data_IF_254558403643
#
_entry.id   IF_254558403643
#
_cell.length_a   1.000
_cell.length_b   1.000
_cell.length_c   1.000
_cell.angle_alpha   90.00
_cell.angle_beta   90.00
_cell.angle_gamma   90.00
#
_symmetry.space_group_name_H-M   'P 1'
#
loop_
_entity.id
_entity.type
_entity.pdbx_description
1 polymer ?
#
# COMPACT_ATOMS: atom_id res chain seq x y z
N UNK A 1 -3.06 -31.03 26.56
CA UNK A 1 -3.14 -30.77 25.53
C UNK A 1 -4.17 -29.25 25.90
N UNK A 2 -3.58 -28.14 25.27
CA UNK A 2 -4.14 -26.38 24.52
C UNK A 2 -5.47 -26.13 24.20
N UNK A 3 -6.70 -26.19 24.44
CA UNK A 3 -7.51 -26.01 23.73
C UNK A 3 -7.08 -24.73 22.12
N UNK A 4 -6.89 -25.05 20.97
CA UNK A 4 -6.63 -24.12 20.04
C UNK A 4 -7.51 -23.70 20.02
N UNK A 5 -7.82 -21.91 20.03
CA UNK A 5 -9.16 -20.90 19.27
C UNK A 5 -9.40 -21.46 18.26
N UNK A 6 -10.27 -20.96 17.47
CA UNK A 6 -10.98 -20.43 15.99
C UNK A 6 -10.46 -19.60 15.51
N UNK A 7 -10.23 -19.47 14.42
CA UNK A 7 -10.72 -18.60 13.77
C UNK A 7 -11.79 -17.44 13.69
N UNK A 8 -12.11 -16.29 14.28
CA UNK A 8 -13.23 -15.76 14.15
C UNK A 8 -13.55 -15.07 12.83
N UNK A 9 -14.53 -15.95 11.90
CA UNK A 9 -14.90 -15.47 10.87
C UNK A 9 -16.32 -14.74 11.38
N UNK A 10 -16.12 -13.61 11.24
CA UNK A 10 -17.67 -12.76 12.16
C UNK A 10 -18.64 -12.52 10.41
N UNK A 11 -19.23 -13.74 10.02
CA UNK A 11 -20.11 -13.76 8.58
C UNK A 11 -21.72 -12.89 9.34
N UNK A 12 -21.24 -12.13 7.63
CA UNK A 12 -23.09 -10.65 7.90
C UNK A 12 -22.56 -9.32 9.17
N UNK A 13 -21.54 -8.82 9.68
CA UNK A 13 -21.27 -8.13 10.04
C UNK A 13 -22.19 -6.83 9.24
N UNK A 14 -23.15 -6.33 9.36
CA UNK A 14 -24.07 -5.51 8.56
C UNK A 14 -22.85 -3.84 8.10
N UNK A 15 -21.67 -3.69 9.07
CA UNK A 15 -20.93 -2.83 8.95
C UNK A 15 -19.32 -3.19 9.04
N UNK A 16 -18.76 -3.83 7.79
CA UNK A 16 -17.39 -4.72 8.37
C UNK A 16 -16.50 -3.57 8.34
N UNK A 17 -16.25 -2.59 7.87
CA UNK A 17 -15.33 -1.36 7.92
C UNK A 17 -15.32 -0.71 9.48
N UNK A 18 -16.82 -0.37 10.04
CA UNK A 18 -16.72 0.09 11.13
C UNK A 18 -16.63 -0.80 12.23
N UNK A 19 -17.04 -2.25 12.15
CA UNK A 19 -16.27 -2.80 12.80
C UNK A 19 -14.84 -3.36 12.58
N UNK A 20 -14.16 -3.01 11.72
CA UNK A 20 -12.74 -3.56 11.93
C UNK A 20 -12.09 -2.32 12.64
N UNK A 21 -12.72 -0.69 12.24
CA UNK A 21 -12.06 0.23 13.18
C UNK A 21 -12.33 0.20 14.26
N UNK A 22 -13.60 -0.20 15.02
CA UNK A 22 -13.31 -0.10 16.43
C UNK A 22 -12.77 -1.24 17.03
N UNK A 23 -12.53 -2.20 16.59
CA UNK A 23 -11.76 -3.29 16.91
C UNK A 23 -10.28 -2.76 17.59
N UNK A 24 -9.56 -1.92 16.33
CA UNK A 24 -8.67 -1.55 15.71
C UNK A 24 -8.47 -0.42 17.03
N UNK A 25 -9.34 0.62 16.94
CA UNK A 25 -9.51 1.31 18.23
C UNK A 25 -9.08 0.86 19.29
N UNK A 26 -9.96 -0.06 20.14
CA UNK A 26 -9.47 -0.90 21.41
C UNK A 26 -7.92 -1.20 21.07
N UNK A 27 -7.47 -1.74 20.04
CA UNK A 27 -6.39 -2.14 20.34
C UNK A 27 -5.08 -0.95 19.22
N UNK A 28 -5.14 0.12 19.51
CA UNK A 28 -4.74 1.41 18.90
C UNK A 28 -3.40 1.50 19.39
N UNK A 29 -2.82 0.86 20.61
CA UNK A 29 -1.44 0.81 21.20
C UNK A 29 -0.49 -0.39 20.71
N UNK A 30 -0.84 -1.51 19.78
CA UNK A 30 -0.46 -2.49 19.34
C UNK A 30 -0.28 -2.01 17.80
N UNK A 31 1.09 -3.15 17.85
CA UNK A 31 0.95 -2.98 16.18
C UNK A 31 0.01 -3.84 15.64
N UNK A 32 -0.64 -3.23 14.59
CA UNK A 32 -1.69 -4.30 13.83
C UNK A 32 -1.40 -4.02 12.00
N UNK A 33 -1.72 -4.81 11.38
CA UNK A 33 -2.43 -4.53 10.01
C UNK A 33 -3.54 -4.97 9.79
N UNK A 34 -4.11 -4.04 8.70
CA UNK A 34 -5.95 -4.09 8.18
C UNK A 34 -5.23 -4.57 6.86
N UNK A 35 -6.21 -5.62 5.87
CA UNK A 35 -5.65 -5.35 4.87
C UNK A 35 -7.59 -5.77 4.00
N UNK A 36 -7.81 -5.18 3.39
CA UNK A 36 -9.34 -5.12 2.52
C UNK A 36 -9.63 -5.79 0.98
N UNK A 37 -9.88 -7.17 0.89
CA UNK A 37 -9.86 -7.79 -0.67
C UNK A 37 -11.01 -8.12 -0.71
N UNK A 38 -11.46 -7.21 -1.74
CA UNK A 38 -13.01 -7.92 -2.21
C UNK A 38 -14.25 -7.41 -1.35
N UNK A 39 -14.26 -6.40 -0.51
CA UNK A 39 -15.50 -6.72 1.09
C UNK A 39 -14.77 -7.33 2.22
N UNK A 40 -13.76 -7.69 2.15
CA UNK A 40 -13.44 -8.71 2.98
C UNK A 40 -12.40 -7.95 4.00
N UNK A 41 -12.87 -8.38 5.38
CA UNK A 41 -11.57 -7.21 5.84
C UNK A 41 -10.48 -8.18 6.63
N UNK A 42 -9.61 -8.64 6.90
CA UNK A 42 -8.38 -9.06 7.41
C UNK A 42 -7.73 -7.85 8.71
N UNK A 43 -7.52 -8.46 9.72
CA UNK A 43 -7.11 -8.02 10.38
C UNK A 43 -6.29 -9.15 11.51
N UNK A 44 -4.76 -8.22 11.29
CA UNK A 44 -4.05 -8.79 12.21
C UNK A 44 -3.31 -8.01 13.59
N UNK A 45 -4.08 -8.54 14.47
CA UNK A 45 -3.54 -7.54 15.69
C UNK A 45 -2.77 -8.55 16.78
N UNK A 46 -1.40 -7.36 17.37
CA UNK A 46 -0.62 -7.80 17.58
C UNK A 46 0.50 -8.94 17.12
N UNK A 47 1.95 -8.67 17.23
CA UNK A 47 2.88 -9.53 16.75
C UNK A 47 3.46 -10.74 17.35
N UNK A 48 3.02 -11.67 16.78
CA UNK A 48 3.51 -13.20 17.41
C UNK A 48 5.07 -13.26 17.02
N UNK A 49 5.48 -12.95 16.02
CA UNK A 49 6.96 -12.66 15.55
C UNK A 49 6.91 -11.25 14.52
N UNK A 50 8.18 -11.03 14.40
CA UNK A 50 8.07 -9.80 13.55
C UNK A 50 9.34 -10.33 12.88
N UNK A 51 9.45 -10.25 11.21
CA UNK A 51 11.10 -10.30 10.48
C UNK A 51 11.01 -8.88 10.13
N UNK A 52 11.84 -7.95 10.35
CA UNK A 52 12.58 -6.82 10.31
C UNK A 52 14.04 -6.69 9.18
N UNK A 53 13.69 -6.04 8.24
CA UNK A 53 15.35 -5.80 7.24
C UNK A 53 15.50 -4.39 7.42
N UNK A 54 17.14 -4.16 7.87
CA UNK A 54 17.49 -3.18 8.16
C UNK A 54 17.43 -2.19 6.79
N UNK A 55 17.51 -1.06 6.76
CA UNK A 55 17.65 0.17 5.79
C UNK A 55 18.51 -0.29 5.04
N UNK A 56 19.73 -0.87 5.12
CA UNK A 56 21.01 -1.00 3.87
C UNK A 56 20.64 -2.42 3.07
N UNK A 57 19.81 -2.97 3.92
CA UNK A 57 19.47 -4.70 3.25
C UNK A 57 20.72 -5.85 3.59
N UNK A 58 21.19 -5.19 4.70
CA UNK A 58 22.51 -5.91 5.44
C UNK A 58 22.20 -7.16 6.27
N UNK A 59 20.97 -6.58 6.86
CA UNK A 59 21.04 -7.74 8.19
C UNK A 59 19.51 -8.22 8.44
N UNK A 60 19.07 -9.13 8.52
CA UNK A 60 17.82 -9.33 8.83
C UNK A 60 17.13 -9.94 10.18
N UNK A 61 16.42 -8.84 11.26
CA UNK A 61 16.03 -9.29 12.31
C UNK A 61 14.97 -10.00 12.78
N UNK A 62 15.21 -11.32 13.35
CA UNK A 62 14.07 -11.82 13.86
C UNK A 62 13.18 -11.37 15.28
N UNK A 63 12.43 -11.01 15.28
CA UNK A 63 11.55 -10.49 17.08
C UNK A 63 10.41 -11.34 17.21
N UNK A 64 10.44 -12.40 18.94
CA UNK A 64 10.05 -12.85 18.67
C UNK A 64 8.81 -12.46 19.92
N UNK A 65 7.39 -13.25 20.26
CA UNK A 65 6.40 -12.66 21.34
C UNK A 65 7.47 -12.25 22.40
N UNK A 66 8.55 -12.71 23.09
CA UNK A 66 8.92 -12.43 23.77
C UNK A 66 9.55 -10.65 23.50
N UNK A 67 9.91 -10.00 22.86
CA UNK A 67 10.77 -9.41 22.17
C UNK A 67 12.06 -9.51 21.60
N UNK A 68 12.42 -11.04 21.82
CA UNK A 68 14.02 -11.40 21.73
C UNK A 68 14.53 -11.19 20.23
N UNK A 69 15.56 -10.43 20.33
CA UNK A 69 15.98 -10.69 18.83
C UNK A 69 17.61 -11.67 18.59
N UNK A 70 17.13 -11.91 17.19
CA UNK A 70 18.03 -12.44 16.44
C UNK A 70 18.15 -12.38 15.18
N UNK A 71 19.46 -11.42 14.57
CA UNK A 71 20.12 -10.86 14.25
C UNK A 71 20.81 -11.93 12.96
N UNK A 72 20.58 -12.24 12.00
CA UNK A 72 21.73 -12.52 10.80
C UNK A 72 21.80 -11.69 10.22
N UNK A 73 22.84 -11.70 9.19
CA UNK A 73 23.54 -11.08 7.89
C UNK A 73 23.49 -11.67 6.37
N UNK A 74 22.68 -10.86 5.71
CA UNK A 74 22.06 -11.15 4.64
C UNK A 74 23.34 -11.13 3.44
N UNK A 75 23.63 -12.32 3.38
CA UNK A 75 24.77 -12.84 2.58
C UNK A 75 24.84 -12.78 0.96
N UNK A 76 23.19 -13.30 0.63
CA UNK A 76 23.33 -13.72 -0.78
C UNK A 76 22.21 -12.83 -1.11
N UNK A 77 21.01 -13.71 -0.82
CA UNK A 77 19.71 -13.34 -1.46
C UNK A 77 18.71 -13.72 0.01
N UNK A 78 17.85 -12.59 0.52
CA UNK A 78 17.04 -12.46 1.19
C UNK A 78 15.42 -13.19 1.60
N UNK A 79 15.42 -13.62 0.38
CA UNK A 79 14.62 -14.75 0.16
C UNK A 79 14.14 -16.26 0.83
N UNK A 80 15.98 -16.62 0.80
CA UNK A 80 15.75 -17.84 1.94
C UNK A 80 15.35 -17.31 3.50
N UNK A 81 15.76 -16.42 3.96
CA UNK A 81 15.81 -16.17 5.35
C UNK A 81 13.76 -15.81 5.43
N UNK A 82 13.48 -14.85 4.16
CA UNK A 82 11.83 -14.25 4.34
C UNK A 82 11.06 -15.89 4.17
N UNK A 83 11.65 -16.83 3.61
CA UNK A 83 10.95 -18.20 3.36
C UNK A 83 10.94 -19.15 4.70
N UNK A 84 12.14 -18.95 4.95
CA UNK A 84 12.33 -19.63 6.73
C UNK A 84 11.53 -19.04 7.61
N UNK A 85 10.98 -17.97 7.31
CA UNK A 85 10.12 -17.03 8.73
C UNK A 85 8.73 -17.35 7.94
N UNK A 86 8.71 -17.52 6.78
CA UNK A 86 6.97 -17.69 6.13
C UNK A 86 6.67 -19.09 6.83
N UNK A 87 7.67 -20.31 6.51
CA UNK A 87 7.68 -21.63 6.90
C UNK A 87 7.63 -21.83 8.26
N UNK A 88 8.10 -20.97 9.21
CA UNK A 88 7.92 -21.21 10.42
C UNK A 88 6.48 -20.98 11.61
N UNK A 89 6.18 -19.48 10.90
CA UNK A 89 5.13 -18.95 11.20
C UNK A 89 3.86 -18.82 10.83
N UNK A 90 3.82 -19.36 9.40
CA UNK A 90 2.60 -19.25 8.72
C UNK A 90 1.71 -20.89 9.31
N UNK A 91 1.80 -21.27 9.71
CA UNK A 91 1.07 -22.49 10.10
C UNK A 91 0.23 -21.96 11.23
N UNK A 92 0.72 -20.84 12.46
CA UNK A 92 -0.15 -20.49 13.13
C UNK A 92 -1.03 -19.33 12.70
N UNK A 93 -0.77 -18.61 11.78
CA UNK A 93 -1.80 -17.39 11.22
C UNK A 93 -1.42 -16.94 9.86
N UNK A 94 -1.79 -15.83 9.92
CA UNK A 94 -1.57 -15.35 8.56
C UNK A 94 -0.15 -14.22 8.58
N UNK A 95 0.28 -13.55 7.61
CA UNK A 95 1.50 -12.96 7.64
C UNK A 95 1.08 -11.64 6.64
N UNK A 96 1.42 -10.43 7.29
CA UNK A 96 1.09 -9.58 6.74
C UNK A 96 2.44 -8.82 6.49
N UNK A 97 2.67 -7.46 5.68
CA UNK A 97 4.03 -7.17 5.53
C UNK A 97 4.24 -6.06 4.78
N UNK A 98 5.50 -5.49 4.66
CA UNK A 98 5.65 -4.04 3.67
C UNK A 98 6.66 -3.70 3.05
N UNK A 99 6.78 -4.04 1.92
CA UNK A 99 7.96 -3.57 1.66
C UNK A 99 8.48 -2.38 0.64
N UNK A 100 8.97 -1.50 1.06
CA UNK A 100 9.50 -0.23 0.43
C UNK A 100 9.98 -0.14 -0.75
N UNK A 101 9.76 1.00 -1.42
CA UNK A 101 10.81 0.96 -2.68
C UNK A 101 12.09 1.41 -2.76
N UNK A 102 12.98 0.99 -3.80
CA UNK A 102 13.92 0.46 -4.03
C UNK A 102 15.41 2.12 -3.88
N UNK A 103 14.63 3.08 -3.30
CA UNK A 103 15.38 4.38 -4.00
C UNK A 103 16.17 4.78 -2.54
N UNK A 104 17.01 4.26 -1.78
CA UNK A 104 17.96 4.45 -1.39
C UNK A 104 19.07 5.36 -1.95
N UNK A 105 19.79 6.17 -1.64
CA UNK A 105 21.24 6.45 -1.85
C UNK A 105 22.19 5.59 -1.25
N UNK A 106 23.18 5.30 -1.99
CA UNK A 106 24.36 4.16 -1.02
C UNK A 106 25.19 5.41 -1.19
N UNK A 107 26.18 5.81 -0.28
CA UNK A 107 27.11 6.29 0.13
C UNK A 107 28.10 6.34 -1.47
N UNK A 108 28.47 7.78 -1.54
CA UNK A 108 29.47 7.91 -2.44
C UNK A 108 30.84 7.04 -2.67
N UNK A 109 30.21 6.08 -3.85
CA UNK A 109 31.70 5.03 -3.99
C UNK A 109 31.57 3.89 -3.48
N UNK A 110 30.10 3.30 -3.02
CA UNK A 110 29.90 2.29 -2.56
C UNK A 110 29.31 1.38 -4.03
N UNK A 111 29.68 0.57 -4.66
CA UNK A 111 29.26 -0.38 -5.53
C UNK A 111 27.96 -1.06 -5.04
N UNK A 112 26.75 -0.80 -5.35
CA UNK A 112 25.54 -0.76 -4.97
C UNK A 112 25.20 -2.52 -4.86
N UNK A 113 24.98 -3.25 -4.31
CA UNK A 113 23.88 -4.59 -4.31
C UNK A 113 22.74 -3.97 -4.22
N UNK A 114 22.10 -3.95 -5.21
CA UNK A 114 20.15 -3.74 -4.96
C UNK A 114 19.58 -4.70 -4.11
N UNK A 115 19.47 -4.48 -2.50
CA UNK A 115 18.84 -4.96 -1.47
C UNK A 115 17.34 -5.73 -2.38
N UNK A 116 16.68 -6.69 -2.77
CA UNK A 116 15.69 -6.87 -3.66
C UNK A 116 14.61 -6.96 -2.96
N UNK A 117 14.54 -6.28 -1.53
CA UNK A 117 13.60 -6.27 -0.32
C UNK A 117 14.08 -4.75 0.49
N UNK A 118 14.31 -3.56 -0.14
CA UNK A 118 14.34 -2.70 1.03
C UNK A 118 13.43 -2.40 1.87
N UNK A 119 13.83 -2.20 3.23
CA UNK A 119 12.69 -1.68 4.36
C UNK A 119 11.81 -3.18 4.52
N UNK A 120 12.36 -4.19 4.45
CA UNK A 120 10.95 -5.44 4.14
C UNK A 120 10.59 -5.66 6.03
N UNK A 121 9.78 -5.49 6.15
CA UNK A 121 9.31 -5.88 7.36
C UNK A 121 7.66 -6.80 7.47
N UNK A 122 7.77 -7.89 8.11
CA UNK A 122 7.07 -9.09 8.04
C UNK A 122 6.21 -9.41 9.34
N UNK A 123 4.99 -9.34 9.66
CA UNK A 123 4.20 -9.84 11.03
C UNK A 123 3.71 -10.72 10.81
N UNK A 124 4.00 -11.46 11.62
CA UNK A 124 3.34 -12.99 11.61
C UNK A 124 2.28 -12.62 13.07
N UNK A 125 0.87 -13.20 12.48
CA UNK A 125 -0.21 -12.96 13.35
C UNK A 125 -0.70 -14.96 14.42
N UNK A 126 -1.29 -14.50 15.24
CA UNK A 126 -1.61 -15.47 15.54
C UNK A 126 -3.21 -15.99 14.67
N UNK A 127 -3.21 -17.62 14.19
CA UNK A 127 -4.37 -17.82 14.09
C UNK A 127 -5.69 -18.13 14.92
N UNK A 128 -4.85 -18.58 16.03
CA UNK A 128 -5.57 -18.86 17.45
C UNK A 128 -5.87 -18.21 18.07
N UNK A 129 -6.75 -17.31 18.68
CA UNK A 129 -6.28 -16.29 19.76
C UNK A 129 -7.03 -17.36 21.19
N UNK A 130 -6.17 -17.02 21.97
CA UNK A 130 -6.30 -17.31 23.51
C UNK A 130 -8.19 -17.00 23.88
N UNK A 131 -8.65 -18.17 24.51
CA UNK A 131 -10.00 -18.11 24.53
C UNK A 131 -10.61 -16.96 25.53
N UNK A 132 -10.09 -16.36 26.51
CA UNK A 132 -10.08 -15.05 27.05
C UNK A 132 -10.43 -14.00 26.07
N UNK A 133 -9.04 -14.22 25.12
CA UNK A 133 -8.95 -12.53 24.12
C UNK A 133 -10.43 -12.88 23.10
N UNK A 134 -10.47 -13.75 22.64
CA UNK A 134 -11.80 -14.45 21.53
C UNK A 134 -13.30 -13.66 22.49
N UNK A 135 -13.32 -13.94 23.53
CA UNK A 135 -14.63 -13.47 24.18
C UNK A 135 -14.67 -12.11 24.60
N UNK A 136 -13.48 -11.50 24.50
CA UNK A 136 -12.99 -10.58 25.15
C UNK A 136 -13.23 -9.73 23.53
N UNK A 137 -13.11 -10.04 22.35
CA UNK A 137 -13.56 -9.79 20.98
C UNK A 137 -14.85 -9.43 20.87
N UNK A 138 -15.39 -10.88 21.24
CA UNK A 138 -17.08 -11.28 20.68
C UNK A 138 -18.02 -9.71 21.98
N UNK A 139 -17.43 -9.42 23.05
CA UNK A 139 -18.04 -8.83 23.97
C UNK A 139 -17.84 -7.50 23.28
N UNK A 140 -16.83 -6.68 23.13
CA UNK A 140 -16.36 -5.54 22.40
C UNK A 140 -17.09 -5.35 21.10
N UNK A 141 -17.58 -6.54 20.31
CA UNK A 141 -18.34 -6.59 19.09
C UNK A 141 -19.95 -6.47 19.24
N UNK A 142 -19.99 -7.07 20.65
CA UNK A 142 -21.78 -6.71 21.71
C UNK A 142 -22.11 -5.52 21.72
N UNK A 143 -20.77 -4.74 21.83
CA UNK A 143 -21.00 -3.16 22.60
C UNK A 143 -20.89 -2.58 21.76
N UNK A 144 -20.43 -2.56 20.14
CA UNK A 144 -20.02 -1.48 19.32
C UNK A 144 -21.82 -1.32 18.50
N UNK A 145 -21.93 -0.13 18.95
CA UNK A 145 -22.93 0.73 18.61
C UNK A 145 -22.90 2.03 17.53
N UNK A 146 -23.14 1.53 16.49
CA UNK A 146 -22.87 2.59 15.67
C UNK A 146 -22.79 3.92 15.70
N UNK A 147 -23.65 4.71 16.78
CA UNK A 147 -23.77 5.57 17.45
C UNK A 147 -22.66 6.11 18.49
N UNK A 148 -21.80 5.12 18.65
CA UNK A 148 -20.53 5.18 19.33
C UNK A 148 -19.24 5.85 18.89
N UNK A 149 -19.32 4.95 17.49
CA UNK A 149 -18.39 5.74 16.71
C UNK A 149 -18.65 6.92 16.42
N UNK A 150 -17.33 7.95 17.31
CA UNK A 150 -17.42 9.19 16.57
C UNK A 150 -16.52 9.50 15.59
N UNK A 151 -17.04 9.82 14.56
CA UNK A 151 -16.75 10.44 13.50
C UNK A 151 -16.57 11.78 13.61
N UNK A 152 -15.24 12.27 13.61
CA UNK A 152 -15.02 13.83 13.62
C UNK A 152 -15.86 14.27 12.30
N UNK A 153 -16.85 15.11 12.48
CA UNK A 153 -17.62 15.92 11.84
C UNK A 153 -16.93 16.65 10.70
N UNK A 154 -15.93 16.81 11.56
CA UNK A 154 -14.96 18.27 10.63
C UNK A 154 -13.72 17.27 10.06
N UNK A 155 -13.10 16.99 8.94
CA UNK A 155 -11.81 17.21 8.11
C UNK A 155 -10.97 18.20 8.33
N UNK A 156 -10.38 18.23 9.52
CA UNK A 156 -9.47 19.13 9.52
C UNK A 156 -9.18 20.37 8.27
N UNK A 157 -8.23 21.06 8.83
CA UNK A 157 -8.18 22.09 7.58
C UNK A 157 -7.75 21.37 6.57
N UNK A 158 -7.56 22.12 5.63
CA UNK A 158 -7.35 22.08 4.14
C UNK A 158 -5.66 22.39 4.00
N UNK A 159 -5.39 20.71 3.30
CA UNK A 159 -4.06 20.53 3.08
C UNK A 159 -3.84 21.48 1.60
N UNK A 160 -2.49 22.00 2.19
CA UNK A 160 -2.23 22.66 0.65
C UNK A 160 -1.44 21.79 0.07
N UNK A 161 -2.01 21.36 -0.95
CA UNK A 161 -1.74 20.88 -1.94
C UNK A 161 -0.58 21.22 -2.89
N UNK A 162 -0.83 22.80 -3.33
CA UNK A 162 0.58 23.03 -3.72
C UNK A 162 1.88 23.31 -3.38
N UNK A 163 2.18 22.87 -2.30
CA UNK A 163 3.32 22.79 -1.76
C UNK A 163 4.36 22.25 -3.07
N UNK A 164 5.62 22.84 -2.77
CA UNK A 164 6.33 22.65 -4.11
C UNK A 164 6.25 22.27 -5.24
N UNK A 165 5.18 23.06 -6.20
CA UNK A 165 5.08 22.95 -7.44
C UNK A 165 6.18 23.39 -8.48
N UNK A 166 6.98 24.62 -7.56
CA UNK A 166 8.35 24.75 -8.67
C UNK A 166 9.13 23.87 -9.14
N UNK A 167 9.48 23.13 -7.97
CA UNK A 167 10.62 21.97 -7.59
C UNK A 167 10.36 20.92 -8.62
N UNK A 168 8.98 20.66 -8.06
CA UNK A 168 8.16 19.51 -8.80
C UNK A 168 8.15 19.61 -10.54
N UNK A 169 7.97 20.71 -10.99
CA UNK A 169 7.88 21.12 -12.60
C UNK A 169 9.04 21.38 -13.29
N UNK A 170 10.03 21.84 -12.22
CA UNK A 170 11.77 21.44 -12.81
C UNK A 170 12.29 20.02 -12.86
N UNK A 171 11.83 19.17 -11.74
CA UNK A 171 12.24 17.39 -11.68
C UNK A 171 11.34 17.06 -13.42
N UNK A 172 9.76 17.19 -13.33
CA UNK A 172 9.70 16.99 -14.99
C UNK A 172 10.19 17.36 -15.86
N UNK A 173 9.99 18.56 -15.97
CA UNK A 173 10.97 19.22 -17.22
C UNK A 173 12.88 18.77 -17.62
N UNK A 174 13.45 18.37 -16.20
CA UNK A 174 14.74 17.67 -16.48
C UNK A 174 14.44 16.22 -16.25
N UNK A 175 13.21 15.80 -16.27
CA UNK A 175 13.18 13.85 -16.53
C UNK A 175 12.53 14.00 -18.40
N UNK A 176 12.37 14.97 -18.20
CA UNK A 176 11.63 15.12 -20.18
C UNK A 176 12.83 15.50 -21.10
N UNK A 177 13.76 16.34 -20.58
CA UNK A 177 15.09 16.31 -21.22
C UNK A 177 16.26 15.10 -21.13
N UNK A 178 16.26 14.17 -20.67
CA UNK A 178 16.96 12.88 -20.25
C UNK A 178 15.98 12.05 -21.10
N UNK A 179 14.82 12.07 -21.19
CA UNK A 179 14.01 11.25 -22.13
C UNK A 179 14.75 11.12 -23.64
N UNK A 180 14.96 12.52 -23.80
CA UNK A 180 14.85 13.26 -25.46
C UNK A 180 16.38 12.66 -25.44
N UNK A 181 17.37 12.26 -24.47
CA UNK A 181 18.42 12.38 -24.69
C UNK A 181 18.73 10.51 -24.73
N UNK A 182 17.34 9.67 -25.10
CA UNK A 182 17.28 8.52 -24.99
C UNK A 182 18.08 7.81 -23.64
N UNK A 183 17.76 8.81 -22.77
CA UNK A 183 18.39 7.72 -21.18
C UNK A 183 17.55 6.83 -21.37
N UNK A 184 15.77 7.32 -20.76
CA UNK A 184 14.75 6.69 -20.57
C UNK A 184 13.90 6.84 -20.86
N UNK A 185 12.25 6.15 -21.65
CA UNK A 185 11.42 6.27 -21.95
C UNK A 185 10.18 6.44 -21.31
N UNK A 186 10.43 6.59 -19.90
CA UNK A 186 9.38 6.80 -19.09
C UNK A 186 9.97 6.90 -17.89
N UNK A 187 9.68 8.62 -17.31
CA UNK A 187 10.40 8.42 -15.56
C UNK A 187 9.20 9.00 -14.95
N UNK A 188 9.27 8.34 -13.37
CA UNK A 188 7.46 8.81 -12.00
C UNK A 188 8.59 9.86 -11.10
N UNK A 189 8.39 10.78 -11.46
CA UNK A 189 9.20 11.88 -10.09
C UNK A 189 7.84 11.73 -9.16
N UNK A 190 8.53 11.79 -7.95
CA UNK A 190 7.44 12.29 -6.87
C UNK A 190 7.59 13.28 -6.18
N UNK A 191 6.39 13.72 -5.52
CA UNK A 191 6.93 14.99 -4.41
C UNK A 191 6.26 14.75 -3.13
N UNK A 192 6.63 15.45 -1.81
CA UNK A 192 5.61 15.09 -0.78
C UNK A 192 5.60 16.43 -0.08
N UNK A 193 4.23 15.71 0.09
CA UNK A 193 3.27 17.38 1.14
C UNK A 193 3.39 16.83 2.45
N UNK A 194 4.17 17.53 2.86
CA UNK A 194 4.38 17.50 4.41
C UNK A 194 2.65 17.71 5.32
N UNK A 195 2.55 17.42 6.24
CA UNK A 195 1.56 17.72 7.00
C UNK A 195 2.03 18.26 8.37
N UNK A 196 1.46 19.69 8.90
CA UNK A 196 1.43 19.58 10.16
C UNK A 196 1.06 19.37 11.25
N UNK A 197 0.28 18.63 11.22
CA UNK A 197 -0.24 17.61 12.21
C UNK A 197 -0.20 16.16 12.25
N UNK A 198 -0.37 15.38 13.17
CA UNK A 198 -0.77 13.80 13.42
C UNK A 198 -1.85 13.55 13.20
N UNK A 199 -2.00 12.30 11.85
CA UNK A 199 -3.18 11.94 11.28
C UNK A 199 -3.34 10.76 12.95
N UNK A 200 -5.10 10.54 12.37
CA UNK A 200 -5.96 9.69 13.10
C UNK A 200 -5.80 8.68 11.93
N UNK A 201 -5.29 7.67 11.90
CA UNK A 201 -4.93 6.27 11.18
C UNK A 201 -6.64 5.80 10.70
N UNK A 202 -7.36 5.69 12.07
CA UNK A 202 -8.47 5.15 12.23
C UNK A 202 -9.36 5.89 11.64
N UNK A 203 -9.74 7.10 11.62
CA UNK A 203 -10.58 7.83 11.37
C UNK A 203 -10.32 7.98 10.15
N UNK A 204 -9.29 8.25 9.37
CA UNK A 204 -8.55 8.19 8.07
C UNK A 204 -8.94 7.01 7.19
N UNK A 205 -8.82 6.13 7.60
CA UNK A 205 -9.34 5.08 7.45
C UNK A 205 -10.56 5.01 6.93
N UNK A 206 -11.73 5.04 8.04
CA UNK A 206 -12.82 4.61 7.85
C UNK A 206 -14.26 6.22 7.23
N UNK A 207 -13.47 7.29 7.00
CA UNK A 207 -13.69 8.46 6.12
C UNK A 207 -13.17 7.94 4.54
N UNK A 208 -12.24 7.93 4.34
CA UNK A 208 -11.37 8.00 3.20
C UNK A 208 -12.19 6.36 2.36
N UNK A 209 -12.17 5.23 3.04
CA UNK A 209 -12.81 3.99 2.60
C UNK A 209 -14.33 4.33 2.07
N UNK A 210 -14.77 4.71 3.09
CA UNK A 210 -16.31 5.52 2.55
C UNK A 210 -16.46 6.18 1.15
N UNK A 211 -15.41 7.52 0.83
CA UNK A 211 -15.33 8.06 -0.27
C UNK A 211 -14.13 7.72 -1.49
N UNK A 212 -14.01 6.47 -1.13
CA UNK A 212 -12.80 5.77 -2.56
C UNK A 212 -13.49 4.61 -2.93
N UNK A 213 -13.44 3.88 -4.13
CA UNK A 213 -12.95 2.63 -4.55
C UNK A 213 -11.98 1.79 -4.90
N UNK A 214 -11.16 2.05 -4.02
CA UNK A 214 -9.86 1.24 -4.29
C UNK A 214 -9.86 -0.17 -4.58
N UNK A 215 -8.66 -0.70 -5.25
CA UNK A 215 -8.77 -1.97 -5.34
C UNK A 215 -8.18 -2.72 -4.20
N UNK A 216 -7.92 -1.84 -3.55
CA UNK A 216 -7.85 -2.55 -2.01
C UNK A 216 -7.41 -1.26 -0.70
N UNK A 217 -7.67 -1.70 0.20
CA UNK A 217 -7.86 -0.66 1.51
C UNK A 217 -6.24 -1.09 2.03
N UNK A 218 -5.82 -0.44 2.69
CA UNK A 218 -5.25 -1.12 4.05
C UNK A 218 -4.80 -0.09 4.83
N UNK A 219 -4.32 -0.28 6.32
CA UNK A 219 -4.14 0.45 7.35
C UNK A 219 -3.06 -0.35 8.19
N UNK A 220 -1.76 -0.19 8.88
CA UNK A 220 -0.81 -0.46 9.58
C UNK A 220 -0.03 0.16 10.51
N UNK A 221 -0.17 -0.31 11.79
CA UNK A 221 0.84 0.63 12.93
C UNK A 221 1.96 -0.64 13.30
N UNK A 222 3.18 -0.74 12.34
CA UNK A 222 4.14 -1.49 12.88
C UNK A 222 5.37 -1.00 12.90
N UNK A 223 6.48 -0.83 13.76
CA UNK A 223 7.55 -0.83 13.89
C UNK A 223 7.76 0.25 13.78
N UNK A 224 6.72 1.34 14.52
CA UNK A 224 7.12 2.87 14.30
C UNK A 224 6.92 3.35 12.72
N UNK A 225 6.24 2.47 11.80
CA UNK A 225 5.53 3.22 10.41
C UNK A 225 3.81 3.18 10.78
N UNK A 226 3.40 4.06 10.43
CA UNK A 226 2.10 4.03 10.34
C UNK A 226 1.43 4.51 8.95
N UNK A 227 0.74 3.68 8.03
CA UNK A 227 0.23 4.22 7.06
C UNK A 227 -1.57 3.66 7.18
N UNK A 228 -2.17 4.71 6.37
CA UNK A 228 -3.86 4.50 5.47
C UNK A 228 -3.91 4.48 4.65
N UNK A 229 -3.98 3.69 2.89
CA UNK A 229 -3.57 4.14 2.06
C UNK A 229 -5.10 2.92 1.07
N UNK A 230 -5.67 3.75 0.32
CA UNK A 230 -6.37 3.35 -0.88
C UNK A 230 -6.17 3.31 -1.91
N UNK A 231 -5.01 1.92 -2.35
CA UNK A 231 -4.53 1.94 -3.70
C UNK A 231 -5.30 1.31 -4.73
N UNK A 232 -5.06 2.05 -5.59
CA UNK A 232 -5.74 1.73 -6.72
C UNK A 232 -5.45 0.67 -7.79
N UNK A 233 -4.49 -0.64 -7.11
CA UNK A 233 -3.63 -1.53 -8.12
C UNK A 233 -3.28 -2.25 -7.14
N UNK A 234 -3.71 -3.33 -7.97
CA UNK A 234 -2.92 -4.68 -6.95
C UNK A 234 -1.49 -5.21 -8.38
N UNK A 235 -0.43 -4.94 -6.68
CA UNK A 235 0.74 -5.58 -7.51
C UNK A 235 1.05 -6.77 -7.75
N UNK A 236 0.26 -7.51 -7.21
CA UNK A 236 0.71 -9.33 -7.51
C UNK A 236 -0.32 -9.78 -6.31
N UNK A 237 -1.04 -10.91 -7.43
CA UNK A 237 -1.97 -12.11 -6.61
C UNK A 237 -1.72 -13.09 -6.85
N UNK A 238 -1.66 -14.75 -6.07
CA UNK A 238 -1.05 -15.50 -6.37
C UNK A 238 -2.08 -16.21 -5.42
N UNK A 239 -3.02 -17.27 -5.93
CA UNK A 239 -3.77 -18.19 -5.49
C UNK A 239 -3.94 -19.12 -6.68
N UNK A 240 -3.56 -20.69 -5.53
CA UNK A 240 -3.56 -21.53 -6.01
C UNK A 240 -2.93 -21.88 -7.50
N UNK A 241 -1.46 -21.05 -7.45
CA UNK A 241 -0.73 -20.97 -8.16
C UNK A 241 -1.10 -20.14 -9.37
N UNK A 242 -2.24 -19.90 -9.69
CA UNK A 242 -2.48 -18.05 -10.75
C UNK A 242 -1.89 -17.45 -10.16
N UNK A 243 -1.38 -16.73 -11.45
CA UNK A 243 -0.80 -15.52 -10.71
C UNK A 243 -1.73 -14.26 -11.45
N UNK A 244 -1.71 -13.13 -10.95
CA UNK A 244 -2.64 -11.96 -11.78
C UNK A 244 -1.62 -10.66 -11.28
N UNK A 245 -1.50 -9.68 -12.17
CA UNK A 245 -0.98 -8.59 -11.63
C UNK A 245 -1.87 -7.41 -12.72
N UNK A 246 -2.10 -6.12 -11.92
CA UNK A 246 -2.95 -5.35 -12.51
C UNK A 246 -1.92 -3.89 -13.55
N UNK A 247 -2.44 -3.80 -14.42
CA UNK A 247 -1.81 -2.74 -14.98
C UNK A 247 -2.87 -1.74 -15.12
N UNK A 248 -2.46 -0.44 -14.59
CA UNK A 248 -3.20 0.87 -14.11
C UNK A 248 -2.21 2.35 -14.98
N UNK A 249 -2.76 2.56 -15.65
CA UNK A 249 -1.97 3.56 -16.37
C UNK A 249 -2.76 4.26 -17.07
N UNK A 250 -2.49 5.86 -17.51
CA UNK A 250 -3.12 6.50 -18.16
C UNK A 250 -4.10 6.78 -16.91
N UNK A 251 -4.52 8.52 -16.86
CA UNK A 251 -5.14 9.44 -15.71
C UNK A 251 -6.32 10.15 -16.22
N UNK A 252 -7.39 10.76 -15.76
CA UNK A 252 -7.86 11.92 -16.21
C UNK A 252 -9.11 11.93 -15.21
N UNK A 253 -9.33 13.43 -15.05
CA UNK A 253 -10.39 13.25 -13.63
C UNK A 253 -11.90 12.57 -14.67
N UNK A 254 -12.63 12.15 -13.27
CA UNK A 254 -13.80 11.64 -13.46
C UNK A 254 -14.86 12.41 -14.37
N UNK A 255 -15.12 12.92 -14.93
CA UNK A 255 -16.21 13.98 -15.31
C UNK A 255 -17.49 13.90 -14.63
N UNK A 256 -17.84 12.47 -14.49
CA UNK A 256 -19.26 12.34 -13.66
C UNK A 256 -19.51 10.76 -13.16
N UNK A 257 -19.73 10.25 -12.48
CA UNK A 257 -20.07 8.63 -12.17
C UNK A 257 -20.73 8.03 -13.13
N UNK A 258 -22.10 8.94 -13.84
CA UNK A 258 -22.62 8.38 -14.64
C UNK A 258 -22.49 8.58 -16.17
N UNK A 259 -20.60 8.88 -16.89
CA UNK A 259 -20.02 9.37 -17.51
C UNK A 259 -19.81 8.04 -18.36
N UNK A 260 -20.24 7.65 -19.45
CA UNK A 260 -20.08 7.17 -20.40
C UNK A 260 -18.97 5.93 -20.45
N UNK A 261 -19.60 4.54 -20.05
CA UNK A 261 -18.90 3.06 -20.05
C UNK A 261 -18.60 2.72 -21.65
N UNK A 262 -19.02 3.63 -22.31
CA UNK A 262 -18.57 3.24 -23.54
C UNK A 262 -17.38 3.83 -23.89
N UNK A 263 -16.47 2.67 -24.42
CA UNK A 263 -14.72 2.51 -25.03
C UNK A 263 -14.95 3.94 -25.96
N UNK A 264 -15.37 4.31 -27.04
CA UNK A 264 -15.31 5.22 -28.36
C UNK A 264 -15.27 6.06 -28.08
N UNK A 265 -16.20 6.75 -26.85
CA UNK A 265 -16.39 8.27 -26.31
C UNK A 265 -15.44 8.14 -25.28
N UNK A 266 -14.93 7.34 -24.58
CA UNK A 266 -13.75 8.04 -24.08
C UNK A 266 -12.46 8.66 -23.97
N UNK A 267 -12.45 9.82 -23.34
CA UNK A 267 -11.30 10.77 -24.03
C UNK A 267 -9.77 9.91 -23.63
N UNK A 268 -9.80 9.23 -22.92
CA UNK A 268 -8.54 8.34 -22.40
C UNK A 268 -8.13 7.77 -23.47
N UNK A 269 -9.06 6.62 -24.16
CA UNK A 269 -8.87 5.73 -25.41
C UNK A 269 -8.18 6.65 -26.51
N UNK A 270 -8.38 7.93 -26.72
CA UNK A 270 -8.01 9.31 -27.92
C UNK A 270 -6.80 10.01 -27.50
N UNK A 271 -6.26 9.96 -25.78
CA UNK A 271 -5.27 10.57 -25.52
C UNK A 271 -4.17 9.59 -26.33
N UNK A 272 -3.13 10.02 -26.72
CA UNK A 272 -1.65 9.04 -27.10
C UNK A 272 -1.15 9.22 -26.00
N UNK A 273 -0.70 10.05 -25.14
CA UNK A 273 0.33 10.59 -24.48
C UNK A 273 -0.25 9.05 -22.92
N UNK A 274 -1.61 8.77 -22.69
CA UNK A 274 -2.49 8.13 -22.09
C UNK A 274 -2.41 6.49 -22.59
N UNK A 275 -2.55 6.52 -23.79
CA UNK A 275 -2.40 5.03 -24.56
C UNK A 275 -1.17 4.55 -24.15
N UNK A 276 0.19 4.99 -24.72
CA UNK A 276 1.22 5.07 -24.81
C UNK A 276 1.87 4.53 -23.17
N UNK A 277 1.29 5.44 -22.41
CA UNK A 277 1.56 4.94 -20.80
C UNK A 277 1.01 3.58 -20.09
N UNK A 278 -0.36 3.49 -20.82
CA UNK A 278 -0.80 1.88 -20.34
C UNK A 278 0.34 0.81 -21.10
N UNK A 279 0.02 1.35 -22.66
CA UNK A 279 0.77 -0.22 -23.23
C UNK A 279 2.30 -0.55 -22.64
N UNK A 280 3.11 0.43 -22.19
CA UNK A 280 4.52 0.25 -21.42
C UNK A 280 4.24 0.01 -20.33
N UNK A 281 2.92 -0.22 -19.74
CA UNK A 281 2.67 -0.63 -18.36
C UNK A 281 2.47 -1.95 -18.48
N UNK A 282 1.53 -2.19 -19.56
CA UNK A 282 1.19 -3.69 -19.63
C UNK A 282 2.41 -4.85 -20.23
N UNK A 283 3.03 -3.97 -21.20
CA UNK A 283 4.47 -4.69 -21.36
C UNK A 283 5.95 -5.20 -20.39
N UNK A 284 5.59 -4.15 -19.76
CA UNK A 284 6.11 -4.06 -18.58
C UNK A 284 5.99 -5.47 -17.59
N UNK A 285 4.31 -5.21 -17.42
CA UNK A 285 4.23 -6.89 -16.49
C UNK A 285 4.17 -7.37 -17.24
N UNK A 286 3.91 -8.15 -18.14
CA UNK A 286 4.12 -9.20 -18.64
C UNK A 286 5.60 -9.89 -18.98
N UNK A 287 6.67 -8.72 -19.05
CA UNK A 287 8.20 -9.22 -19.09
C UNK A 287 8.40 -9.43 -17.57
N UNK A 288 7.98 -9.31 -16.43
CA UNK A 288 8.18 -9.36 -15.06
C UNK A 288 7.64 -10.77 -15.15
N UNK A 289 6.03 -11.16 -15.29
CA UNK A 289 6.01 -12.15 -15.11
C UNK A 289 6.15 -13.72 -15.72
N UNK A 290 6.95 -13.15 -16.96
CA UNK A 290 7.71 -14.18 -17.84
C UNK A 290 8.59 -15.27 -17.29
N UNK A 291 9.66 -14.49 -16.30
CA UNK A 291 10.39 -15.46 -15.70
C UNK A 291 9.84 -16.38 -14.43
N UNK A 292 8.92 -16.31 -13.85
CA UNK A 292 8.48 -16.87 -12.29
C UNK A 292 6.77 -17.78 -13.63
N UNK A 293 6.61 -17.38 -14.62
CA UNK A 293 5.42 -17.87 -15.17
C UNK A 293 5.49 -19.09 -16.00
N UNK A 294 5.04 -19.96 -16.60
CA UNK A 294 4.66 -20.63 -17.72
C UNK A 294 4.19 -19.83 -19.01
N UNK A 295 5.53 -19.86 -20.06
CA UNK A 295 5.49 -18.86 -20.68
C UNK A 295 4.00 -18.66 -21.62
N UNK A 296 3.39 -20.33 -22.00
CA UNK A 296 1.68 -20.10 -22.72
C UNK A 296 0.81 -19.35 -21.99
N UNK A 297 0.76 -19.21 -21.17
CA UNK A 297 -0.28 -19.02 -20.13
C UNK A 297 -0.23 -17.70 -19.53
N UNK A 298 0.81 -16.87 -20.25
CA UNK A 298 0.67 -15.30 -19.80
C UNK A 298 -0.35 -14.73 -20.87
N UNK A 299 -1.62 -14.09 -20.02
CA UNK A 299 -2.11 -13.94 -21.01
C UNK A 299 -3.21 -12.66 -20.64
N UNK A 300 -3.74 -12.12 -21.07
CA UNK A 300 -4.66 -10.41 -21.12
C UNK A 300 -5.66 -10.60 -20.99
N UNK A 301 -6.39 -9.91 -19.63
CA UNK A 301 -8.13 -9.50 -19.86
C UNK A 301 -7.99 -8.10 -19.32
N UNK A 302 -9.42 -7.98 -19.53
CA UNK A 302 -9.73 -6.40 -19.37
C UNK A 302 -9.01 -5.40 -20.17
N UNK A 303 -8.91 -5.79 -21.44
CA UNK A 303 -7.58 -5.08 -22.24
C UNK A 303 -7.95 -3.73 -22.09
N UNK A 304 -7.39 -2.67 -21.54
CA UNK A 304 -7.30 -1.47 -21.82
C UNK A 304 -9.08 -0.50 -21.06
N UNK A 305 -9.72 -1.71 -20.21
CA UNK A 305 -10.88 -0.67 -19.89
C UNK A 305 -10.41 0.14 -18.65
N UNK A 306 -11.61 1.24 -19.02
CA UNK A 306 -11.86 2.30 -18.13
C UNK A 306 -12.26 1.84 -17.19
N UNK A 307 -11.32 2.23 -15.74
CA UNK A 307 -11.47 1.83 -14.24
C UNK A 307 -11.76 3.29 -13.46
N UNK A 308 -12.98 3.41 -12.74
CA UNK A 308 -12.97 4.57 -12.03
C UNK A 308 -12.12 4.16 -10.55
N UNK A 309 -11.57 5.00 -10.40
CA UNK A 309 -10.39 4.72 -8.68
C UNK A 309 -11.05 6.30 -7.75
N UNK A 310 -12.20 6.15 -7.10
CA UNK A 310 -12.40 7.92 -6.41
C UNK A 310 -12.52 9.09 -7.53
N UNK A 311 -11.72 9.88 -7.72
CA UNK A 311 -11.88 10.86 -8.18
C UNK A 311 -11.29 11.08 -9.75
N UNK A 312 -11.02 10.14 -9.77
CA UNK A 312 -9.86 9.94 -11.60
C UNK A 312 -10.35 8.29 -11.76
N UNK A 313 -10.33 8.21 -13.12
CA UNK A 313 -10.45 7.15 -13.91
C UNK A 313 -9.53 6.80 -14.58
N UNK A 314 -8.48 5.69 -14.62
CA UNK A 314 -8.08 4.94 -15.33
C UNK A 314 -7.89 3.77 -16.67
N UNK A 315 -6.98 3.91 -17.44
CA UNK A 315 -6.71 2.60 -18.59
C UNK A 315 -6.33 1.76 -17.75
N UNK A 316 -7.11 0.37 -17.46
CA UNK A 316 -6.88 -1.34 -16.58
C UNK A 316 -6.79 -2.38 -17.52
N UNK A 317 -5.79 -2.70 -17.45
CA UNK A 317 -5.99 -4.80 -17.83
C UNK A 317 -5.22 -5.22 -16.71
N UNK A 318 -5.75 -6.81 -16.84
CA UNK A 318 -5.17 -7.86 -16.30
C UNK A 318 -3.95 -8.84 -17.03
N UNK A 319 -2.99 -8.36 -16.27
CA UNK A 319 -2.03 -9.61 -16.95
C UNK A 319 -2.26 -10.70 -15.84
N UNK A 320 -2.62 -11.89 -16.27
CA UNK A 320 -2.25 -13.44 -15.76
C UNK A 320 -1.11 -14.28 -16.04
N UNK A 321 -1.24 -15.24 -15.56
CA UNK A 321 -0.33 -16.42 -15.87
C UNK A 321 -0.44 -17.46 -14.74
N UNK A 322 0.25 -18.54 -15.13
CA UNK A 322 0.65 -19.93 -13.82
C UNK A 322 1.59 -19.88 -13.79
N UNK A 323 1.99 -19.80 -12.17
CA UNK A 323 3.60 -19.95 -11.77
C UNK A 323 4.28 -21.31 -11.72
N UNK A 324 5.21 -21.12 -12.46
CA UNK A 324 6.09 -22.28 -12.21
C UNK A 324 6.17 -22.87 -11.09
N UNK A 325 6.19 -24.53 -10.84
CA UNK A 325 6.42 -25.41 -10.02
C UNK A 325 7.52 -24.70 -8.79
N UNK A 326 8.43 -24.22 -9.37
CA UNK A 326 10.20 -24.06 -8.94
C UNK A 326 9.95 -22.40 -8.16
N UNK A 327 8.92 -21.74 -8.26
CA UNK A 327 8.68 -20.49 -8.16
C UNK A 327 7.58 -20.20 -7.32
N UNK A 328 7.77 -19.25 -6.60
CA UNK A 328 6.65 -18.44 -5.19
C UNK A 328 6.20 -17.05 -5.46
N UNK A 329 5.84 -16.75 -4.66
CA UNK A 329 5.65 -15.08 -4.65
C UNK A 329 6.41 -14.36 -4.90
N UNK A 330 7.88 -14.86 -3.47
CA UNK A 330 9.11 -14.05 -3.12
C UNK A 330 9.77 -13.79 -4.58
N UNK A 331 9.80 -15.04 -5.44
CA UNK A 331 9.96 -14.78 -6.72
C UNK A 331 9.86 -13.98 -7.53
N UNK A 332 8.46 -13.39 -7.75
CA UNK A 332 7.67 -12.74 -8.34
C UNK A 332 7.59 -10.96 -8.12
N UNK A 333 7.31 -11.00 -7.06
CA UNK A 333 7.35 -10.16 -6.16
C UNK A 333 8.24 -8.69 -5.92
N UNK A 334 9.83 -8.85 -6.26
CA UNK A 334 10.88 -7.56 -6.61
C UNK A 334 10.61 -7.15 -7.92
N UNK A 335 10.64 -8.57 -9.01
CA UNK A 335 10.17 -8.06 -10.36
C UNK A 335 9.06 -6.85 -10.53
N UNK A 336 8.23 -6.51 -10.07
CA UNK A 336 7.16 -6.46 -9.90
C UNK A 336 6.79 -4.76 -9.33
N UNK A 337 7.61 -5.10 -8.18
CA UNK A 337 7.72 -3.34 -7.07
C UNK A 337 8.57 -2.55 -8.26
N UNK A 338 9.68 -3.29 -8.79
CA UNK A 338 10.70 -2.48 -9.31
C UNK A 338 10.21 -1.79 -11.17
N UNK A 339 9.17 -2.01 -11.06
CA UNK A 339 9.15 -1.95 -12.36
C UNK A 339 7.62 -1.05 -12.91
N UNK A 340 6.53 -0.95 -12.06
CA UNK A 340 5.60 -0.85 -13.23
C UNK A 340 5.36 0.83 -13.03
N UNK A 341 5.19 1.04 -12.13
CA UNK A 341 4.90 2.39 -11.75
C UNK A 341 5.33 3.07 -10.99
N UNK A 342 6.90 2.58 -10.59
CA UNK A 342 8.17 3.01 -9.56
C UNK A 342 8.53 4.10 -10.39
N UNK A 343 9.76 3.37 -11.40
CA UNK A 343 11.01 3.77 -11.64
C UNK A 343 10.68 4.20 -12.96
N UNK A 344 9.90 3.94 -14.11
CA UNK A 344 10.11 4.33 -15.51
C UNK A 344 10.80 2.75 -16.28
N UNK A 345 11.42 3.53 -18.07
CA UNK A 345 11.89 2.22 -18.37
C UNK A 345 12.89 2.30 -19.23
N UNK A 346 14.03 1.99 -19.12
CA UNK A 346 14.67 0.51 -19.06
C UNK A 346 15.24 0.56 -17.57
N UNK A 347 14.76 -0.62 -16.59
CA UNK A 347 15.16 -1.00 -15.09
C UNK A 347 16.15 -0.31 -14.87
N UNK A 348 17.02 -1.39 -14.70
CA UNK A 348 17.80 -0.31 -13.30
C UNK A 348 19.09 1.22 -13.73
N UNK A 349 19.04 1.37 -15.01
CA UNK A 349 19.00 2.88 -15.09
C UNK A 349 17.95 4.03 -14.26
N UNK A 350 17.06 3.54 -14.23
CA UNK A 350 15.03 4.16 -13.63
C UNK A 350 15.53 4.18 -12.38
N UNK A 351 15.79 3.47 -11.68
CA UNK A 351 15.96 3.32 -9.79
C UNK A 351 17.61 4.75 -9.73
N UNK A 352 18.27 4.94 -10.43
CA UNK A 352 19.81 5.93 -10.55
C UNK A 352 19.08 7.22 -11.01
N UNK A 353 17.82 7.43 -11.92
CA UNK A 353 16.96 8.41 -12.53
C UNK A 353 16.59 8.83 -11.22
N UNK A 354 15.66 8.00 -10.44
CA UNK A 354 14.48 8.23 -9.45
C UNK A 354 15.67 9.36 -7.88
N UNK A 355 16.65 8.69 -8.22
CA UNK A 355 17.47 8.69 -7.04
C UNK A 355 18.27 10.75 -7.58
N UNK A 356 18.46 10.75 -9.19
CA UNK A 356 18.59 12.09 -9.48
C UNK A 356 17.89 13.20 -9.02
N UNK A 357 16.46 12.91 -9.20
CA UNK A 357 15.40 13.10 -9.72
C UNK A 357 14.53 14.10 -7.94
N UNK A 358 14.79 12.62 -6.91
CA UNK A 358 14.22 13.22 -5.56
C UNK A 358 15.37 12.93 -4.37
N UNK A 359 15.43 14.70 -3.82
CA UNK A 359 16.06 14.96 -2.93
C UNK A 359 15.98 13.47 -1.82
N UNK A 360 14.83 13.23 -1.37
CA UNK A 360 14.61 12.21 -0.29
C UNK A 360 14.39 10.51 -0.59
N UNK A 361 14.28 9.58 0.05
CA UNK A 361 14.07 8.11 -0.29
C UNK A 361 12.34 8.08 -0.55
N UNK A 362 11.96 7.56 -0.92
CA UNK A 362 10.85 7.22 -1.21
C UNK A 362 9.63 6.36 -0.27
N UNK A 363 10.40 5.85 0.98
CA UNK A 363 10.41 5.12 2.06
C UNK A 363 9.35 3.77 1.44
N UNK A 364 7.84 3.74 1.90
CA UNK A 364 7.13 2.90 1.73
C UNK A 364 6.35 3.35 0.74
N UNK A 365 6.33 4.58 0.15
CA UNK A 365 6.02 5.21 -1.04
C UNK A 365 6.20 4.67 -2.20
N UNK A 366 5.43 3.87 -3.22
CA UNK A 366 5.58 2.43 -4.37
C UNK A 366 6.40 1.51 -4.02
N UNK A 367 6.35 1.25 -3.23
CA UNK A 367 6.48 0.06 -2.41
C UNK A 367 5.44 -1.03 -2.37
N UNK A 368 5.20 -2.14 -1.41
CA UNK A 368 4.27 -2.63 -1.06
C UNK A 368 3.61 -2.92 0.14
N UNK A 369 2.27 -3.30 0.42
CA UNK A 369 1.57 -3.94 1.49
C UNK A 369 1.64 -5.82 1.09
N UNK A 370 1.82 -6.38 1.68
CA UNK A 370 1.28 -7.71 2.00
C UNK A 370 0.77 -8.59 2.82
N UNK A 371 -0.21 -9.98 2.15
CA UNK A 371 -0.91 -10.54 2.72
C UNK A 371 -0.77 -12.08 2.56
N UNK A 372 -0.11 -12.89 3.26
CA UNK A 372 0.07 -14.19 3.04
C UNK A 372 -0.88 -15.06 3.59
N UNK A 373 -1.64 -16.01 3.05
CA UNK A 373 -2.25 -16.87 3.74
C UNK A 373 -2.09 -18.60 3.27
N UNK A 374 -1.29 -19.49 4.13
CA UNK A 374 -0.65 -20.64 3.85
C UNK A 374 -1.96 -21.70 3.23
N UNK A 375 -3.38 -21.44 4.38
CA UNK A 375 -4.40 -21.93 4.22
C UNK A 375 -5.12 -22.07 2.98
N UNK A 376 -4.86 -21.23 2.34
CA UNK A 376 -6.12 -20.85 1.07
C UNK A 376 -4.90 -20.34 -0.01
N UNK A 377 -3.55 -20.57 0.38
CA UNK A 377 -2.64 -20.58 -1.02
C UNK A 377 -2.24 -19.03 -1.16
N UNK A 378 -2.84 -18.09 -0.47
CA UNK A 378 -2.84 -16.75 -0.86
C UNK A 378 -1.46 -16.19 -0.75
N UNK A 379 -0.86 -15.67 -1.92
CA UNK A 379 0.29 -14.54 -1.71
C UNK A 379 -0.32 -13.36 -2.57
N UNK A 380 -0.76 -11.96 -1.74
CA UNK A 380 -1.11 -10.86 -2.36
C UNK A 380 -0.12 -10.01 -1.75
N UNK A 381 -0.41 -8.60 -2.68
CA UNK A 381 0.57 -7.72 -2.71
C UNK A 381 -0.14 -6.47 -3.13
N UNK A 382 -0.49 -5.04 -2.52
CA UNK A 382 -0.83 -3.87 -3.48
C UNK A 382 -0.23 -2.81 -3.54
N UNK A 383 0.22 -2.09 -4.79
CA UNK A 383 1.26 -1.09 -4.41
C UNK A 383 0.67 0.06 -3.63
N UNK A 384 1.84 0.64 -2.90
CA UNK A 384 1.26 1.87 -2.36
C UNK A 384 1.20 2.67 -2.64
N UNK A 385 0.09 3.66 -3.19
CA UNK A 385 -0.24 4.90 -3.62
C UNK A 385 -1.08 5.40 -2.49
N UNK A 386 -1.73 6.62 -2.53
CA UNK A 386 -2.87 7.11 -2.32
C UNK A 386 -3.15 6.57 -1.02
N UNK A 387 -1.95 7.13 0.16
CA UNK A 387 -1.22 6.63 1.22
C UNK A 387 -1.14 8.20 2.58
N UNK A 388 -2.11 8.05 3.30
CA UNK A 388 -0.96 9.00 4.20
C UNK A 388 -0.27 8.32 5.42
N UNK A 389 1.25 8.70 5.60
CA UNK A 389 2.25 8.56 6.01
C UNK A 389 2.41 8.86 7.38
N UNK A 390 3.15 8.00 8.24
CA UNK A 390 3.59 9.09 9.39
C UNK A 390 4.34 8.36 10.41
N UNK A 391 5.46 8.64 10.40
CA UNK A 391 6.30 7.88 11.86
C UNK A 391 6.50 9.25 13.02
N UNK A 392 7.72 8.65 13.91
CA UNK A 392 7.78 9.33 15.13
C UNK A 392 7.78 10.79 14.81
N UNK A 393 8.46 10.85 13.58
CA UNK A 393 8.89 12.01 13.57
C UNK A 393 7.86 13.45 12.40
N UNK A 394 7.41 12.41 11.60
CA UNK A 394 7.01 13.21 10.05
C UNK A 394 5.70 12.40 9.78
N UNK A 395 4.82 13.93 9.44
CA UNK A 395 3.33 13.25 8.40
C UNK A 395 3.68 13.72 7.27
N UNK A 396 3.18 12.45 6.01
CA UNK A 396 2.80 13.30 4.43
C UNK A 396 1.99 12.31 3.93
N UNK A 397 2.14 13.29 2.98
CA UNK A 397 1.15 12.64 1.54
C UNK A 397 2.34 12.61 0.75
N UNK A 398 2.12 11.45 -0.74
CA UNK A 398 2.94 11.69 -1.41
C UNK A 398 2.52 11.08 -3.04
N UNK A 399 2.61 11.51 -3.68
CA UNK A 399 2.36 11.27 -5.27
C UNK A 399 3.78 11.98 -6.50
N UNK A 400 3.09 10.85 -7.38
CA UNK A 400 4.43 11.21 -8.61
C UNK A 400 3.44 10.67 -10.48
N UNK A 401 3.54 11.86 -11.15
CA UNK A 401 3.18 11.45 -12.49
C UNK A 401 4.50 10.88 -13.44
N UNK A 402 3.42 10.34 -14.35
CA UNK A 402 4.46 9.45 -15.31
C UNK A 402 5.16 10.22 -16.74
N UNK A 403 5.43 10.66 -16.37
CA UNK A 403 6.39 11.68 -17.14
C UNK A 403 6.97 10.55 -19.15
N UNK A 404 6.82 11.14 -19.69
CA UNK A 404 6.86 11.12 -21.16
C UNK A 404 7.69 11.98 -22.08
N UNK A 405 7.70 11.70 -23.33
CA UNK A 405 8.44 12.78 -24.26
C UNK A 405 7.51 13.97 -24.41
N UNK A 406 5.94 13.76 -24.06
CA UNK A 406 4.81 14.13 -24.80
C UNK A 406 4.23 15.06 -23.32
N UNK A 407 5.26 14.48 -21.89
CA UNK A 407 4.81 15.44 -20.63
C UNK A 407 4.84 16.66 -20.87
N UNK A 408 4.57 17.34 -20.02
CA UNK A 408 4.36 18.75 -19.90
C UNK A 408 4.58 19.35 -18.49
N UNK A 409 5.47 19.66 -17.81
CA UNK A 409 5.50 20.11 -15.83
C UNK A 409 4.13 20.58 -15.35
N UNK A 410 4.09 21.03 -16.17
CA UNK A 410 2.56 22.04 -15.51
C UNK A 410 0.90 20.90 -15.49
N UNK A 411 1.25 20.36 -16.17
CA UNK A 411 0.12 19.16 -16.31
C UNK A 411 0.19 18.12 -15.36
N UNK A 412 1.80 17.30 -15.48
CA UNK A 412 2.39 16.81 -14.93
C UNK A 412 1.85 17.14 -13.31
N UNK A 413 2.23 18.31 -12.81
CA UNK A 413 2.03 18.78 -11.51
C UNK A 413 0.82 18.59 -10.99
N UNK A 414 -0.77 19.45 -11.78
CA UNK A 414 -1.81 19.31 -11.66
C UNK A 414 -2.42 17.46 -11.56
N UNK A 415 -1.93 16.52 -12.06
CA UNK A 415 -2.11 15.62 -11.81
C UNK A 415 -1.65 14.85 -10.53
N UNK A 416 -0.67 15.50 -10.06
CA UNK A 416 -0.18 14.97 -8.80
C UNK A 416 -1.32 15.57 -7.38
N UNK A 417 -1.86 16.54 -7.95
CA UNK A 417 -2.74 17.23 -7.38
C UNK A 417 -4.04 16.36 -6.68
N UNK A 418 -4.14 16.24 -8.30
CA UNK A 418 -5.92 15.22 -8.56
C UNK A 418 -5.69 13.85 -8.14
N UNK A 419 -4.48 13.55 -7.83
CA UNK A 419 -4.35 11.88 -7.36
C UNK A 419 -3.64 12.23 -5.34
N UNK A 420 -3.56 13.41 -4.91
CA UNK A 420 -3.93 13.76 -3.37
C UNK A 420 -4.88 14.26 -3.49
N UNK A 421 -5.68 14.39 -3.78
CA UNK A 421 -7.29 14.92 -3.73
C UNK A 421 -8.60 13.57 -3.44
N UNK A 422 -7.85 12.67 -3.70
CA UNK A 422 -8.30 11.49 -3.81
C UNK A 422 -8.10 10.97 -2.21
N UNK A 423 -7.39 11.04 -1.77
CA UNK A 423 -6.54 11.63 -0.34
C UNK A 423 -6.89 12.58 0.78
N UNK A 424 -6.33 13.37 -0.03
CA UNK A 424 -6.06 14.63 1.72
C UNK A 424 -7.64 15.06 2.03
N UNK A 425 -8.31 15.26 1.76
CA UNK A 425 -9.83 15.58 1.99
C UNK A 425 -9.90 14.45 3.54
N UNK A 426 -9.96 13.03 3.36
CA UNK A 426 -10.17 12.54 4.35
C UNK A 426 -9.22 12.14 5.46
N UNK A 427 -8.02 12.74 5.24
CA UNK A 427 -6.96 12.85 6.78
C UNK A 427 -7.53 13.47 7.67
N UNK A 428 -7.86 13.07 8.48
CA UNK A 428 -8.25 13.06 9.64
C UNK A 428 -7.14 13.58 10.78
N UNK A 429 -7.13 14.82 11.60
CA UNK A 429 -6.01 15.00 12.23
C UNK A 429 -6.14 14.57 13.94
N UNK A 430 -5.30 13.57 14.16
CA UNK A 430 -5.42 13.21 16.10
C UNK A 430 -5.77 14.52 16.71
N UNK A 431 -6.90 14.11 17.54
CA UNK A 431 -7.15 15.09 18.59
C UNK A 431 -6.21 15.05 19.97
N UNK A 432 -5.92 15.40 20.49
CA UNK A 432 -5.35 15.51 21.57
C UNK A 432 -6.01 15.19 23.20
N UNK A 433 -5.11 13.70 23.30
CA UNK A 433 -6.16 13.35 24.48
C UNK A 433 -6.36 13.83 25.44
N UNK A 434 -6.15 15.28 25.78
CA UNK A 434 -7.05 16.04 26.76
C UNK A 434 -8.27 16.36 26.55
N UNK A 435 -8.84 16.37 25.60
CA UNK A 435 -10.36 16.76 25.38
C UNK A 435 -11.28 15.41 25.24
N UNK A 436 -10.86 14.19 25.51
CA UNK A 436 -11.46 12.99 25.25
C UNK A 436 -11.50 12.86 26.72
N UNK A 437 -10.81 12.41 27.49
CA UNK A 437 -10.52 12.18 28.99
C UNK A 437 -12.07 13.26 29.97
N UNK A 438 -12.34 13.97 29.35
CA UNK A 438 -13.54 14.96 30.20
C UNK A 438 -14.98 14.67 29.47
N UNK A 439 -14.75 13.98 28.37
CA UNK A 439 -16.20 13.61 27.45
C UNK A 439 -17.01 12.01 28.05
N UNK A 440 -15.83 11.31 28.06
CA UNK A 440 -16.21 10.12 28.59
C UNK A 440 -16.47 10.26 30.06
N UNK A 441 -16.01 10.83 30.97
CA UNK A 441 -16.19 11.04 32.50
C UNK A 441 -17.57 11.76 32.41
N UNK A 442 -18.11 12.27 31.58
CA UNK A 442 -19.16 13.18 31.60
C UNK A 442 -20.43 12.21 31.18
N UNK A 443 -20.01 11.66 30.42
CA UNK A 443 -21.39 10.33 30.42
C UNK A 443 -21.44 9.63 30.97
N UNK A 444 -20.47 9.09 32.14
CA UNK A 444 -20.33 8.39 33.14
C UNK A 444 -20.84 8.35 33.80
N UNK A 445 -20.64 9.78 34.79
CA UNK A 445 -21.38 10.79 35.52
C UNK A 445 -22.60 11.17 35.68
N UNK A 446 -23.45 10.84 34.11
CA UNK A 446 -24.64 10.44 34.16
C UNK A 446 -25.32 9.18 33.99
N UNK A 447 -24.75 8.58 33.27
CA UNK A 447 -25.84 6.97 33.86
C UNK A 447 -26.12 6.69 35.49
N UNK A 448 -24.79 7.20 35.86
CA UNK A 448 -25.24 7.22 37.32
C UNK A 448 -26.07 7.89 38.24
N UNK A 449 -27.09 9.31 37.83
CA UNK A 449 -28.30 9.49 38.51
C UNK A 449 -29.20 9.63 37.48
N UNK A 450 -29.61 8.38 37.50
CA UNK A 450 -30.91 8.00 36.73
C UNK A 450 -31.00 6.54 37.48
#
# INVERSE_FOLDING_TARGET
MARFGQQIILPGAEFPLETAVALLDYYSKADYYVYERDDIWYLGLGAHASLVVDPKGQTATEIDSEGRKESSTILNLLTGQVRQFVSKYSIHGKIFGRSGSTTRRAAPGQAYAPSQWPMLSLMATLKMMPMKQAERIKGILKSISLDNIYLPSDPGGAIDLTVDAGEYQARVANAIAEIAKGRYTKAIPSRKVPLDFRADMLATLLHGRRANTPARTFSLNHMGMQATGFSPEVLLSIEDGNVYTEALAGTQLSESPEASLDPFDNKLHNDAKEVMEHVIAIKGSSRRLSPVCLPESIAFKDFMKVMPRGSVQHLFSHVRGRLRAACDGWDALPGLIANITVPGMPGPRNLEAIRCFEPEPRDLYCGAVLMLDECSKLFEATLVLRTVFQDAHRQWLQAGAGVTSYSKPEREFAETCEKLESVAPFVIPQRDSLGLKSRVRRAHLRSQRC
#
